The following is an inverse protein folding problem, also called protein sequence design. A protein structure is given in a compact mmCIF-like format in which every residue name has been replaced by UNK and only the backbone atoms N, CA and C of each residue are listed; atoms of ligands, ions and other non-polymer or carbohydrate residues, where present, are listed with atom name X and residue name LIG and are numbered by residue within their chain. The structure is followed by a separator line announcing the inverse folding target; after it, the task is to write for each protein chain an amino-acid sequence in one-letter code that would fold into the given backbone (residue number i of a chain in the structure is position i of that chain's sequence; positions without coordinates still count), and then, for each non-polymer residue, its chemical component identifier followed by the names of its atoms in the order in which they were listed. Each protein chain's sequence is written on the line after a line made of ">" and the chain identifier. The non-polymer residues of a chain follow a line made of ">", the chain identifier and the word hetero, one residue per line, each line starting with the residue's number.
data_IF_027113400172
#
_entry.id   IF_027113400172
#
_cell.length_a   1.000
_cell.length_b   1.000
_cell.length_c   1.000
_cell.angle_alpha   90.00
_cell.angle_beta   90.00
_cell.angle_gamma   90.00
#
_symmetry.space_group_name_H-M   'P 1'
#
loop_
_entity.id
_entity.type
_entity.pdbx_description
1 polymer ?
#
# COMPACT_ATOMS: atom_id res chain seq x y z
N UNK A 1 -6.31 -24.65 12.69
CA UNK A 1 -5.75 -23.35 14.04
C UNK A 1 -5.94 -21.94 12.89
N UNK A 2 -6.29 -22.18 11.27
CA UNK A 2 -6.02 -21.37 10.60
C UNK A 2 -6.75 -20.04 10.52
N UNK A 3 -8.23 -20.53 10.72
CA UNK A 3 -9.08 -19.04 10.63
C UNK A 3 -8.78 -17.95 11.80
N UNK A 4 -8.11 -18.07 12.64
CA UNK A 4 -7.98 -17.48 14.06
C UNK A 4 -6.48 -16.52 13.56
N UNK A 5 -5.56 -17.49 12.97
CA UNK A 5 -4.83 -16.77 12.47
C UNK A 5 -4.75 -15.82 11.45
N UNK A 6 -5.28 -16.33 10.51
CA UNK A 6 -5.28 -15.38 9.57
C UNK A 6 -6.43 -13.84 10.14
N UNK A 7 -7.46 -13.97 10.34
CA UNK A 7 -8.16 -12.59 11.21
C UNK A 7 -7.00 -11.99 11.76
N UNK A 8 -6.03 -12.83 12.51
CA UNK A 8 -4.84 -11.98 13.72
C UNK A 8 -3.92 -11.09 12.69
N UNK A 9 -3.41 -11.66 11.09
CA UNK A 9 -2.75 -11.09 10.54
C UNK A 9 -3.74 -9.77 9.55
N UNK A 10 -4.67 -10.07 9.20
CA UNK A 10 -5.57 -9.04 8.46
C UNK A 10 -5.88 -8.36 9.45
N UNK A 11 -6.14 -8.59 10.56
CA UNK A 11 -6.10 -7.18 11.43
C UNK A 11 -5.15 -6.25 11.71
N UNK A 12 -3.64 -7.19 12.11
CA UNK A 12 -2.40 -6.15 11.73
C UNK A 12 -2.16 -5.53 10.96
N UNK A 13 -2.40 -5.90 9.37
CA UNK A 13 -2.38 -5.03 8.76
C UNK A 13 -3.28 -3.79 8.37
N UNK A 14 -4.60 -3.85 8.90
CA UNK A 14 -5.56 -2.97 8.71
C UNK A 14 -4.99 -1.67 9.96
N UNK A 15 -4.63 -2.52 11.07
CA UNK A 15 -4.58 -1.30 11.82
C UNK A 15 -2.84 -0.86 11.73
N UNK A 16 -1.92 -1.41 11.16
CA UNK A 16 -0.96 -0.70 10.48
C UNK A 16 -1.27 0.53 9.80
N UNK A 17 -1.93 0.30 8.68
CA UNK A 17 -2.54 1.16 7.03
C UNK A 17 -3.32 2.21 7.96
N UNK A 18 -4.40 1.63 9.18
CA UNK A 18 -5.06 2.82 10.25
C UNK A 18 -4.19 4.15 10.75
N UNK A 19 -2.80 3.63 11.09
CA UNK A 19 -1.91 4.09 12.37
C UNK A 19 -1.10 5.16 11.65
N UNK A 20 -0.61 4.51 10.57
CA UNK A 20 0.59 5.34 9.67
C UNK A 20 -0.11 6.00 8.44
N UNK A 21 -0.65 5.54 7.63
CA UNK A 21 -1.06 6.23 6.57
C UNK A 21 -2.58 6.43 6.24
N UNK A 22 -3.37 6.28 7.44
CA UNK A 22 -4.61 6.71 7.56
C UNK A 22 -4.66 7.86 8.36
N UNK A 23 -3.30 8.85 8.20
CA UNK A 23 -3.32 9.72 8.90
C UNK A 23 -3.44 10.94 8.32
N UNK A 24 -3.62 12.63 8.80
CA UNK A 24 -3.70 13.70 8.25
C UNK A 24 -2.56 14.44 8.10
N UNK A 25 -1.81 13.72 7.33
CA UNK A 25 -0.09 14.29 7.59
C UNK A 25 0.15 15.20 6.33
N UNK A 26 -0.80 15.16 5.28
CA UNK A 26 -0.88 16.30 4.10
C UNK A 26 -2.27 17.66 4.42
N UNK A 27 -3.17 16.92 4.52
CA UNK A 27 -4.77 17.40 5.21
C UNK A 27 -5.22 17.61 6.32
N UNK A 28 -4.69 18.95 6.87
CA UNK A 28 -5.42 19.58 8.05
C UNK A 28 -6.65 18.88 8.41
N UNK A 29 -7.90 19.10 7.92
CA UNK A 29 -8.93 18.75 7.52
C UNK A 29 -9.30 17.78 6.43
N UNK A 30 -9.44 16.14 6.48
CA UNK A 30 -10.45 15.26 6.05
C UNK A 30 -10.75 14.56 6.92
N UNK A 31 -11.87 13.73 6.88
CA UNK A 31 -12.34 12.56 7.70
C UNK A 31 -11.39 11.39 7.70
N UNK A 32 -10.91 10.43 8.60
CA UNK A 32 -10.69 9.76 9.08
C UNK A 32 -10.99 8.55 7.93
N UNK A 33 -10.69 7.74 7.00
CA UNK A 33 -11.41 6.22 6.12
C UNK A 33 -11.37 5.40 7.65
N UNK A 34 -12.69 4.51 7.26
CA UNK A 34 -12.71 3.46 7.70
C UNK A 34 -11.56 2.58 6.93
N UNK A 35 -10.44 1.77 7.22
CA UNK A 35 -9.63 0.87 6.76
C UNK A 35 -10.43 -0.49 7.04
N UNK A 36 -10.76 -1.14 5.98
CA UNK A 36 -11.06 -2.59 5.78
C UNK A 36 -10.51 -3.40 4.63
N UNK A 37 -10.61 -4.66 4.73
CA UNK A 37 -9.96 -5.52 3.66
C UNK A 37 -10.23 -5.34 1.94
N UNK A 38 -11.18 -4.37 1.58
CA UNK A 38 -11.69 -4.27 0.56
C UNK A 38 -11.20 -3.31 -0.06
N UNK A 39 -10.65 -2.30 0.81
CA UNK A 39 -9.94 -1.09 0.85
C UNK A 39 -8.86 -1.24 -0.81
N UNK A 40 -8.45 -0.56 -1.90
CA UNK A 40 -7.50 -0.21 -2.78
C UNK A 40 -6.86 0.80 -2.09
N UNK A 41 -5.25 0.51 -1.95
CA UNK A 41 -3.88 1.26 -1.80
C UNK A 41 -4.33 2.09 -3.01
N UNK A 42 -4.21 2.21 -4.34
CA UNK A 42 -3.64 2.80 -5.04
C UNK A 42 -5.29 3.75 -5.39
N UNK A 43 -6.54 3.26 -5.00
CA UNK A 43 -8.28 3.95 -5.80
C UNK A 43 -8.56 5.03 -4.49
N UNK A 44 -8.47 4.13 -3.07
CA UNK A 44 -9.07 4.86 -2.41
C UNK A 44 -8.48 5.52 -0.90
N UNK A 45 -7.45 5.36 -0.44
CA UNK A 45 -5.96 5.61 0.14
C UNK A 45 -6.04 6.69 -0.18
N UNK A 46 -5.81 7.29 -1.45
CA UNK A 46 -5.31 8.66 -2.21
C UNK A 46 -3.76 9.16 -1.53
N UNK A 47 -3.01 8.18 -1.37
CA UNK A 47 -1.61 8.67 -1.12
C UNK A 47 -0.96 9.01 -2.02
N UNK A 48 0.32 10.21 -1.59
CA UNK A 48 1.05 10.29 -2.68
C UNK A 48 1.87 9.30 -2.78
N UNK A 49 3.00 9.83 -3.87
CA UNK A 49 3.71 7.87 -4.88
C UNK A 49 4.50 8.39 -3.74
N UNK A 50 5.50 9.19 -2.76
CA UNK A 50 6.00 8.72 -2.09
C UNK A 50 5.50 7.94 -1.23
N UNK A 51 4.47 8.24 -0.24
CA UNK A 51 3.52 7.56 1.12
C UNK A 51 3.02 6.32 0.63
N UNK A 52 2.76 5.83 -0.71
CA UNK A 52 2.44 4.74 -0.93
C UNK A 52 3.81 3.96 -1.58
N UNK A 53 5.00 3.97 -1.75
CA UNK A 53 5.88 3.47 -2.31
C UNK A 53 6.82 2.76 -0.67
N UNK A 54 6.66 4.06 0.39
CA UNK A 54 6.66 3.40 1.71
C UNK A 54 6.10 2.89 2.29
N UNK A 55 4.85 2.36 2.11
CA UNK A 55 3.55 1.50 2.68
C UNK A 55 4.20 0.12 2.65
N UNK A 56 3.93 0.15 0.61
CA UNK A 56 4.11 -1.56 0.59
C UNK A 56 5.38 -1.92 0.87
N UNK A 57 6.40 -0.48 0.58
CA UNK A 57 7.90 -1.59 1.01
C UNK A 57 7.58 -1.76 2.42
N UNK A 58 7.27 -1.79 3.44
CA UNK A 58 6.80 -1.59 4.96
C UNK A 58 6.02 -3.13 4.76
N UNK A 59 5.18 -2.92 4.24
CA UNK A 59 4.64 -4.20 3.96
C UNK A 59 5.24 -5.50 3.44
N UNK A 60 5.67 -5.31 2.51
CA UNK A 60 6.83 -6.63 2.00
C UNK A 60 7.80 -6.93 3.26
N UNK A 61 8.55 -6.35 3.65
CA UNK A 61 9.39 -5.88 4.86
C UNK A 61 9.18 -6.94 6.15
N UNK A 62 7.53 -5.99 6.44
CA UNK A 62 7.47 -6.67 7.94
C UNK A 62 6.29 -8.45 7.92
N UNK A 63 6.11 -8.19 6.72
CA UNK A 63 5.06 -10.15 6.49
C UNK A 63 5.72 -10.79 6.01
N UNK A 64 6.92 -10.33 5.09
CA UNK A 64 7.95 -11.00 4.65
C UNK A 64 7.43 -11.56 3.23
N UNK A 65 7.09 -10.93 2.71
CA UNK A 65 6.09 -10.93 1.19
C UNK A 65 7.20 -10.85 0.23
N UNK A 66 7.30 -11.38 -0.53
CA UNK A 66 8.39 -11.52 -1.86
C UNK A 66 7.70 -10.80 -3.04
N UNK A 67 8.85 -9.50 -2.77
CA UNK A 67 8.27 -8.42 -3.54
C UNK A 67 9.21 -8.42 -5.35
N UNK A 68 9.77 -9.33 -5.76
CA UNK A 68 10.53 -10.03 -6.90
C UNK A 68 9.89 -9.59 -8.04
N UNK A 69 10.06 -8.70 -8.78
CA UNK A 69 9.52 -8.27 -9.99
C UNK A 69 7.93 -7.18 -9.55
N UNK A 70 7.81 -6.48 -8.37
CA UNK A 70 7.08 -5.57 -8.21
C UNK A 70 7.74 -4.31 -8.66
N UNK A 71 6.54 -3.59 -8.89
CA UNK A 71 7.01 -2.29 -9.57
C UNK A 71 5.38 -1.04 -9.26
N UNK A 72 6.18 -0.31 -8.08
CA UNK A 72 5.15 0.85 -8.13
C UNK A 72 4.80 1.45 -8.87
N UNK A 73 4.99 2.02 -10.03
CA UNK A 73 5.06 2.69 -11.11
C UNK A 73 3.68 1.96 -12.25
N UNK A 74 3.43 0.53 -12.35
CA UNK A 74 3.22 -0.37 -12.61
C UNK A 74 1.72 -0.84 -11.97
N UNK A 75 1.64 -0.62 -10.30
CA UNK A 75 1.10 -0.61 -9.50
C UNK A 75 -0.10 0.27 -9.09
N UNK A 76 0.29 1.91 -9.42
CA UNK A 76 -0.49 2.57 -8.88
C UNK A 76 -0.79 3.14 -10.24
N UNK A 77 -0.13 3.30 -11.48
CA UNK A 77 -0.89 3.14 -12.72
C UNK A 77 -0.58 2.36 -14.00
N UNK A 78 -1.06 0.85 -13.87
CA UNK A 78 -1.26 -0.10 -14.62
C UNK A 78 -1.45 0.49 -16.02
N UNK A 79 -2.09 1.79 -16.35
CA UNK A 79 -2.54 2.26 -17.80
C UNK A 79 -1.46 3.13 -18.19
N UNK A 80 -0.40 3.76 -17.83
CA UNK A 80 0.93 4.02 -18.16
C UNK A 80 1.32 3.27 -18.98
N UNK A 81 1.18 3.17 -20.26
CA UNK A 81 1.98 2.84 -21.49
C UNK A 81 3.23 3.54 -21.63
N UNK A 82 4.08 4.54 -20.68
CA UNK A 82 4.98 4.90 -20.79
C UNK A 82 6.16 3.82 -20.61
N UNK A 83 6.85 3.68 -22.26
CA UNK A 83 8.22 3.03 -22.24
C UNK A 83 8.86 2.79 -20.88
N UNK A 84 9.11 1.89 -20.29
CA UNK A 84 10.58 2.27 -19.18
C UNK A 84 11.77 2.60 -20.61
N UNK A 85 12.38 3.72 -19.67
CA UNK A 85 13.45 3.74 -20.68
C UNK A 85 14.64 2.35 -20.55
N UNK A 86 15.39 1.86 -22.07
CA UNK A 86 15.62 0.92 -22.31
C UNK A 86 16.82 1.05 -21.23
N UNK A 87 16.99 -0.16 -20.47
CA UNK A 87 18.81 0.23 -19.53
C UNK A 87 19.39 0.56 -21.04
N UNK A 88 20.57 1.16 -20.44
CA UNK A 88 21.55 1.91 -21.06
C UNK A 88 22.81 0.45 -21.06
N UNK A 89 22.40 -0.12 -22.01
CA UNK A 89 24.13 -0.93 -22.58
C UNK A 89 25.38 -0.61 -22.07
#
# INVERSE_FOLDING_TARGET
>A
MDVLLMRDIEKEIIDFIDQEYNTKKYFLCGPKRTITLDISIRDDLKLVFEDSEELLQEYFKRWNVDSEGFDILNYLNPEYFGSKEPDPR
#
